data_IF_778954424286
#
_entry.id   IF_778954424286
#
_cell.length_a   1.000
_cell.length_b   1.000
_cell.length_c   1.000
_cell.angle_alpha   90.00
_cell.angle_beta   90.00
_cell.angle_gamma   90.00
#
_symmetry.space_group_name_H-M   'P 1'
#
loop_
_entity.id
_entity.type
_entity.pdbx_description
1 polymer ?
#
# COMPACT_ATOMS: atom_id res chain seq x y z
N UNK A 1 -46.96 25.44 31.99
CA UNK A 1 -46.75 24.06 32.97
C UNK A 1 -47.85 22.82 31.99
N UNK A 2 -47.21 22.49 31.12
CA UNK A 2 -47.92 21.28 30.77
C UNK A 2 -47.03 20.16 30.55
N UNK A 3 -46.78 19.16 30.97
CA UNK A 3 -46.44 18.04 30.61
C UNK A 3 -46.51 17.62 29.01
N UNK A 4 -45.88 16.85 28.30
CA UNK A 4 -46.29 16.17 27.12
C UNK A 4 -45.90 14.93 27.38
N UNK A 5 -46.62 14.00 27.96
CA UNK A 5 -46.73 12.27 28.51
C UNK A 5 -47.06 12.07 27.09
N UNK A 6 -46.11 10.54 26.79
CA UNK A 6 -46.12 9.47 25.69
C UNK A 6 -47.44 8.92 25.81
N UNK A 7 -48.34 9.13 24.30
CA UNK A 7 -49.03 8.33 23.56
C UNK A 7 -48.81 7.29 22.69
N UNK A 8 -48.81 6.35 23.48
CA UNK A 8 -48.30 4.91 22.70
C UNK A 8 -48.68 4.50 21.25
N UNK A 9 -48.98 5.50 20.41
CA UNK A 9 -48.88 4.79 18.86
C UNK A 9 -48.53 5.76 17.84
N UNK A 10 -48.45 7.36 18.19
CA UNK A 10 -47.84 8.22 16.91
C UNK A 10 -46.41 8.68 17.01
N UNK A 11 -45.44 7.39 15.93
CA UNK A 11 -44.23 7.35 15.74
C UNK A 11 -44.54 8.50 14.49
N UNK A 12 -43.66 9.96 15.39
CA UNK A 12 -43.08 10.66 14.14
C UNK A 12 -42.25 10.17 13.20
N UNK A 13 -42.06 9.70 12.33
CA UNK A 13 -41.08 8.84 11.35
C UNK A 13 -40.22 10.56 10.84
N UNK A 14 -39.19 9.75 11.77
CA UNK A 14 -37.55 11.23 11.02
C UNK A 14 -37.63 10.86 9.88
N UNK A 15 -38.25 11.67 8.59
CA UNK A 15 -38.14 12.11 7.64
C UNK A 15 -37.22 13.15 7.02
N UNK A 16 -36.08 12.61 7.22
CA UNK A 16 -34.64 13.52 6.72
C UNK A 16 -33.63 13.25 7.56
N UNK A 17 -34.06 11.94 8.43
CA UNK A 17 -32.61 11.79 9.01
C UNK A 17 -31.75 10.93 7.65
N UNK A 18 -30.48 11.47 7.16
CA UNK A 18 -29.54 11.19 6.66
C UNK A 18 -28.87 10.02 7.58
N UNK A 19 -29.06 8.61 7.34
CA UNK A 19 -28.41 7.85 7.86
C UNK A 19 -27.58 6.50 6.79
N UNK A 20 -26.89 7.63 5.96
CA UNK A 20 -26.08 6.84 5.32
C UNK A 20 -24.59 7.59 5.54
N UNK A 21 -23.81 6.90 6.47
CA UNK A 21 -22.63 7.16 6.65
C UNK A 21 -21.86 6.67 5.22
N UNK A 22 -21.52 7.78 4.42
CA UNK A 22 -20.46 8.16 3.11
C UNK A 22 -20.81 7.19 2.19
N UNK A 23 -21.73 5.99 1.62
CA UNK A 23 -21.82 5.91 -0.06
C UNK A 23 -22.74 5.67 0.06
N UNK A 24 -23.82 6.64 -1.36
CA UNK A 24 -25.07 6.36 -1.55
C UNK A 24 -24.86 6.21 -3.16
N UNK A 25 -25.71 5.31 -3.36
CA UNK A 25 -25.30 4.43 -4.67
C UNK A 25 -27.16 4.83 -4.99
N UNK A 26 -27.56 5.38 -6.66
CA UNK A 26 -28.48 5.45 -7.28
C UNK A 26 -28.30 5.23 -8.31
N UNK A 27 -29.91 4.88 -8.92
CA UNK A 27 -29.87 4.18 -10.23
C UNK A 27 -29.47 5.57 -11.18
N UNK A 28 -29.17 4.99 -12.88
CA UNK A 28 -28.46 5.81 -13.58
C UNK A 28 -29.77 7.44 -13.93
N UNK A 29 -31.06 7.19 -13.47
CA UNK A 29 -32.26 8.01 -14.01
C UNK A 29 -32.38 8.83 -12.02
N UNK A 30 -31.97 8.53 -11.03
CA UNK A 30 -31.74 9.35 -9.92
C UNK A 30 -32.57 8.71 -9.17
N UNK A 31 -33.73 7.44 -9.86
CA UNK A 31 -35.24 7.57 -9.37
C UNK A 31 -34.76 6.51 -7.52
N UNK A 32 -33.99 5.72 -7.97
CA UNK A 32 -33.87 4.43 -6.95
C UNK A 32 -32.34 4.59 -6.29
N UNK A 33 -32.57 4.35 -4.82
CA UNK A 33 -31.22 4.82 -4.31
C UNK A 33 -31.19 2.88 -3.47
N UNK A 34 -30.15 1.93 -3.84
CA UNK A 34 -29.21 1.03 -3.89
C UNK A 34 -29.44 0.24 -2.32
N UNK A 35 -29.49 -0.25 -2.05
CA UNK A 35 -29.11 -0.21 -0.45
C UNK A 35 -28.19 -1.51 -0.11
N UNK A 36 -26.96 -1.15 0.56
CA UNK A 36 -26.04 -1.49 1.26
C UNK A 36 -26.54 -2.88 2.04
N UNK A 37 -25.73 -3.98 2.15
CA UNK A 37 -26.09 -5.30 2.11
C UNK A 37 -27.08 -6.05 1.30
N UNK A 38 -27.80 -5.37 1.04
CA UNK A 38 -28.86 -5.91 -0.46
C UNK A 38 -28.86 -5.84 -2.08
N UNK A 39 -28.20 -4.66 -2.56
CA UNK A 39 -27.34 -4.17 -3.88
C UNK A 39 -26.13 -4.55 -3.78
N UNK A 40 -24.87 -4.09 -2.84
CA UNK A 40 -23.96 -3.98 -2.85
C UNK A 40 -23.65 -3.84 -1.21
N UNK A 41 -22.04 -3.98 -1.25
CA UNK A 41 -21.31 -3.94 0.17
C UNK A 41 -20.46 -3.16 0.04
N UNK A 42 -19.85 -2.27 1.07
CA UNK A 42 -18.59 -1.40 0.97
C UNK A 42 -17.96 -2.75 2.19
N UNK A 43 -16.65 -2.22 1.91
CA UNK A 43 -15.38 -2.54 2.43
C UNK A 43 -14.74 -1.16 2.72
N UNK A 44 -15.26 -0.88 4.08
CA UNK A 44 -14.41 0.81 4.13
C UNK A 44 -13.34 1.05 4.88
N UNK A 45 -12.43 -0.16 4.88
CA UNK A 45 -11.08 -0.16 4.87
C UNK A 45 -10.49 0.20 4.12
N UNK A 46 -10.61 0.14 2.20
CA UNK A 46 -10.23 -0.19 1.14
C UNK A 46 -11.00 1.03 0.53
N UNK A 47 -12.16 1.44 0.90
CA UNK A 47 -13.17 2.03 -0.23
C UNK A 47 -13.71 1.33 -1.33
N UNK A 48 -13.96 0.06 -1.05
CA UNK A 48 -14.40 -0.62 -2.77
C UNK A 48 -15.72 -1.00 -2.17
N UNK A 49 -16.59 -0.82 -3.56
CA UNK A 49 -18.14 -1.58 -3.44
C UNK A 49 -17.67 -2.04 -4.33
N UNK A 50 -18.53 -3.36 -3.59
CA UNK A 50 -18.98 -5.04 -4.31
C UNK A 50 -20.28 -4.93 -4.51
N UNK A 51 -20.54 -5.32 -5.88
CA UNK A 51 -21.70 -5.56 -6.29
C UNK A 51 -22.43 -7.32 -5.44
N UNK A 52 -23.58 -7.15 -4.91
CA UNK A 52 -24.08 -8.37 -4.30
C UNK A 52 -24.73 -9.31 -5.61
N UNK A 53 -24.28 -10.96 -5.67
CA UNK A 53 -24.93 -11.52 -6.78
C UNK A 53 -26.81 -11.84 -6.33
N UNK A 54 -27.12 -11.44 -7.46
CA UNK A 54 -29.21 -11.16 -7.24
C UNK A 54 -29.11 -9.68 -6.85
N UNK A 55 -28.61 -8.94 -6.43
CA UNK A 55 -28.67 -7.64 -6.43
C UNK A 55 -29.00 -6.68 -7.30
N UNK A 56 -29.87 -5.76 -7.38
CA UNK A 56 -29.94 -4.75 -8.26
C UNK A 56 -29.48 -3.53 -8.64
N UNK A 57 -28.04 -3.83 -8.11
CA UNK A 57 -27.22 -2.77 -8.89
C UNK A 57 -26.44 -3.09 -10.20
N UNK A 58 -26.52 -1.78 -11.47
CA UNK A 58 -26.68 -1.92 -12.47
C UNK A 58 -25.09 -0.67 -13.13
N UNK A 59 -24.49 -1.52 -13.95
CA UNK A 59 -22.98 -0.41 -14.38
C UNK A 59 -23.11 0.97 -14.65
N UNK A 60 -24.51 1.23 -15.23
CA UNK A 60 -24.51 2.97 -14.99
C UNK A 60 -25.27 3.64 -14.03
N UNK A 61 -25.38 2.73 -12.60
CA UNK A 61 -25.96 3.25 -11.39
C UNK A 61 -24.81 4.43 -11.04
N UNK A 62 -25.10 5.57 -10.45
CA UNK A 62 -24.28 6.44 -9.96
C UNK A 62 -23.86 6.55 -8.42
N UNK A 63 -23.07 6.79 -8.27
CA UNK A 63 -22.36 6.56 -7.31
C UNK A 63 -21.99 7.93 -6.47
N UNK A 64 -21.89 8.41 -5.21
CA UNK A 64 -21.29 9.49 -4.41
C UNK A 64 -21.45 9.07 -3.12
N UNK A 65 -19.97 9.60 -2.36
CA UNK A 65 -19.44 9.64 -1.38
C UNK A 65 -18.89 10.44 -1.32
N UNK A 66 -18.76 10.86 0.19
CA UNK A 66 -17.07 11.32 0.93
C UNK A 66 -16.09 10.73 1.42
N UNK A 67 -15.39 11.55 1.49
CA UNK A 67 -13.94 10.86 1.49
C UNK A 67 -12.88 11.85 2.49
N UNK A 68 -12.14 11.22 3.36
CA UNK A 68 -11.55 12.07 4.21
C UNK A 68 -9.94 11.79 3.50
N UNK A 69 -8.65 12.78 3.53
CA UNK A 69 -7.85 12.39 2.95
C UNK A 69 -6.86 11.29 3.79
N UNK A 70 -6.09 10.59 3.30
CA UNK A 70 -5.17 9.32 4.55
C UNK A 70 -4.18 9.57 3.56
N UNK A 71 -3.08 9.54 4.94
CA UNK A 71 -1.79 9.37 4.78
C UNK A 71 -0.93 8.61 4.36
N UNK A 72 -0.88 8.50 3.24
CA UNK A 72 -0.28 7.09 2.67
C UNK A 72 1.24 7.06 2.66
N UNK A 73 2.06 5.67 3.14
CA UNK A 73 3.39 5.84 2.75
C UNK A 73 3.27 4.83 1.92
N UNK A 74 4.36 5.25 0.92
CA UNK A 74 4.87 4.27 -0.78
C UNK A 74 6.70 4.15 -0.10
N UNK A 75 6.52 2.77 -0.82
CA UNK A 75 8.09 2.38 -0.94
C UNK A 75 8.41 1.86 -2.41
N UNK A 76 8.95 2.69 -2.99
CA UNK A 76 9.38 2.74 -4.15
C UNK A 76 10.44 1.71 -4.14
N UNK A 77 10.31 0.59 -5.18
CA UNK A 77 11.70 -0.42 -5.32
C UNK A 77 11.99 -0.23 -6.71
N UNK A 78 13.29 0.70 -6.63
CA UNK A 78 14.28 1.13 -7.74
C UNK A 78 13.99 2.12 -8.20
N UNK A 79 14.70 3.13 -8.38
CA UNK A 79 14.16 4.24 -9.75
C UNK A 79 14.17 3.78 -11.27
N UNK A 80 14.36 2.87 -11.52
CA UNK A 80 14.87 2.02 -13.21
C UNK A 80 15.04 0.70 -12.59
N UNK A 81 14.87 -0.24 -13.88
CA UNK A 81 15.05 -1.44 -14.17
C UNK A 81 17.01 -1.53 -13.50
N UNK A 82 17.75 -1.31 -13.53
CA UNK A 82 18.60 -1.11 -12.95
C UNK A 82 19.39 0.34 -12.14
N UNK A 83 19.93 0.42 -11.15
CA UNK A 83 21.11 1.50 -10.65
C UNK A 83 22.22 1.21 -10.06
N UNK A 84 22.94 2.31 -10.57
CA UNK A 84 24.60 2.16 -10.10
C UNK A 84 24.77 3.29 -9.19
N UNK A 85 24.95 1.89 -8.03
CA UNK A 85 25.16 2.99 -6.59
C UNK A 85 26.58 2.35 -5.81
N UNK A 86 27.36 2.71 -4.96
CA UNK A 86 28.27 2.28 -4.18
C UNK A 86 27.44 1.44 -3.15
N UNK A 87 28.01 0.32 -2.78
CA UNK A 87 28.20 -0.49 -1.90
C UNK A 87 29.03 -0.85 -0.95
N UNK A 88 28.32 -1.13 0.63
CA UNK A 88 28.94 -0.99 1.56
C UNK A 88 28.42 -2.47 2.80
N UNK A 89 29.31 -3.17 2.95
CA UNK A 89 29.58 -4.27 3.63
C UNK A 89 29.85 -4.30 4.76
N UNK A 90 29.32 -4.24 6.18
CA UNK A 90 29.79 -4.16 7.32
C UNK A 90 29.75 -5.23 8.37
N UNK A 91 30.95 -5.36 8.19
CA UNK A 91 30.28 -7.02 9.73
C UNK A 91 30.42 -6.19 10.78
N UNK A 92 29.36 -6.89 12.18
CA UNK A 92 28.91 -6.47 13.15
C UNK A 92 30.66 -7.20 14.35
N UNK A 93 30.75 -6.30 15.19
CA UNK A 93 31.92 -6.31 15.92
C UNK A 93 31.49 -7.81 16.79
N UNK A 94 30.20 -7.71 16.89
CA UNK A 94 30.03 -9.11 18.25
C UNK A 94 30.53 -10.61 17.01
N UNK A 95 30.35 -9.97 15.82
CA UNK A 95 30.29 -11.47 14.82
C UNK A 95 32.11 -12.64 14.95
N UNK A 96 31.71 -13.51 14.53
CA UNK A 96 33.20 -14.27 14.45
C UNK A 96 33.94 -13.90 13.58
N UNK A 97 35.90 -13.46 14.26
CA UNK A 97 36.60 -12.75 12.84
C UNK A 97 36.32 -11.34 13.01
N UNK A 98 38.29 -10.93 12.82
CA UNK A 98 38.44 -9.44 12.70
C UNK A 98 36.99 -8.66 11.65
N UNK A 99 36.71 -7.93 12.15
CA UNK A 99 35.65 -6.69 11.65
C UNK A 99 36.08 -6.61 10.40
N UNK A 100 35.05 -6.79 9.41
CA UNK A 100 35.29 -6.48 8.06
C UNK A 100 34.58 -5.24 7.56
N UNK A 101 35.49 -3.95 7.13
CA UNK A 101 34.51 -3.32 6.02
C UNK A 101 34.45 -3.41 4.47
N UNK A 102 33.98 -4.06 3.63
CA UNK A 102 34.01 -4.28 2.47
C UNK A 102 33.19 -2.96 1.50
N UNK A 103 34.05 -2.21 0.85
CA UNK A 103 33.51 -0.97 0.01
C UNK A 103 33.37 -1.54 -1.67
N UNK A 104 32.68 -1.63 -2.60
CA UNK A 104 32.35 -1.38 -3.69
C UNK A 104 32.42 0.04 -4.32
N UNK A 105 33.29 0.14 -4.77
CA UNK A 105 32.90 1.66 -5.26
C UNK A 105 32.02 2.04 -6.38
N UNK A 106 31.49 1.16 -7.11
CA UNK A 106 30.09 1.19 -8.25
C UNK A 106 29.88 -0.35 -8.51
N UNK A 107 28.71 -0.39 -7.92
CA UNK A 107 27.61 -1.77 -8.08
C UNK A 107 26.79 -1.28 -9.26
N UNK A 108 26.81 -1.87 -10.22
CA UNK A 108 25.30 -1.76 -11.43
C UNK A 108 24.14 -3.06 -10.55
N UNK A 109 23.24 -2.78 -9.81
CA UNK A 109 22.27 -3.73 -9.47
C UNK A 109 21.01 -3.85 -9.82
N UNK A 110 20.44 -5.24 -10.04
CA UNK A 110 19.39 -5.06 -11.30
C UNK A 110 18.50 -6.44 -10.32
N UNK A 111 17.29 -5.84 -10.38
CA UNK A 111 15.99 -6.74 -9.68
C UNK A 111 16.27 -7.74 -10.66
N UNK A 112 15.96 -9.31 -9.92
CA UNK A 112 16.42 -10.34 -10.53
C UNK A 112 15.16 -11.46 -9.70
N UNK A 113 14.37 -12.34 -11.54
CA UNK A 113 13.97 -13.20 -10.28
C UNK A 113 12.35 -12.80 -9.75
N UNK A 114 11.66 -13.86 -9.35
CA UNK A 114 10.64 -13.52 -8.90
C UNK A 114 9.93 -13.06 -8.06
N UNK A 115 9.53 -12.11 -7.16
CA UNK A 115 8.91 -11.70 -5.77
C UNK A 115 8.04 -12.92 -5.62
N UNK A 116 7.92 -13.63 -4.80
CA UNK A 116 6.55 -14.32 -4.24
C UNK A 116 6.27 -13.61 -3.61
N UNK A 117 4.69 -12.95 -3.53
CA UNK A 117 3.71 -12.22 -2.41
C UNK A 117 3.07 -12.47 -1.95
N UNK A 118 2.77 -14.29 -2.23
CA UNK A 118 1.67 -15.06 -1.53
C UNK A 118 2.41 -16.17 -0.98
N UNK A 119 3.38 -16.78 -0.28
CA UNK A 119 3.69 -17.86 0.05
C UNK A 119 4.09 -18.26 1.57
N UNK A 120 4.17 -19.42 1.95
CA UNK A 120 4.17 -19.59 3.30
C UNK A 120 5.74 -18.98 4.41
N UNK A 121 6.45 -18.81 3.22
CA UNK A 121 7.54 -18.20 4.03
C UNK A 121 7.67 -16.72 3.28
N UNK A 122 8.96 -15.95 4.27
CA UNK A 122 8.53 -14.01 3.99
C UNK A 122 9.13 -13.96 2.47
N UNK A 123 8.89 -13.07 2.12
CA UNK A 123 9.00 -12.63 0.45
C UNK A 123 10.38 -12.27 0.53
N UNK A 124 11.05 -12.63 -0.14
CA UNK A 124 12.65 -12.46 -0.30
C UNK A 124 12.84 -11.62 -2.18
N UNK A 125 13.31 -10.17 -2.03
CA UNK A 125 13.41 -9.68 -2.61
C UNK A 125 15.06 -10.13 -3.15
N UNK A 126 15.33 -10.79 -4.61
CA UNK A 126 16.24 -11.08 -4.65
C UNK A 126 16.74 -10.21 -5.68
N UNK A 127 18.10 -9.38 -4.40
CA UNK A 127 19.24 -8.37 -6.33
C UNK A 127 20.62 -9.12 -6.51
N UNK A 128 20.69 -8.89 -7.80
CA UNK A 128 21.97 -9.22 -8.23
C UNK A 128 22.97 -7.83 -8.16
N UNK A 129 24.16 -7.86 -7.69
CA UNK A 129 25.11 -6.87 -7.93
C UNK A 129 26.40 -7.25 -8.86
N UNK A 130 26.60 -6.62 -10.43
CA UNK A 130 28.01 -6.49 -10.48
C UNK A 130 28.81 -5.27 -10.65
N UNK A 131 29.79 -5.86 -10.21
CA UNK A 131 30.78 -4.84 -9.69
C UNK A 131 31.80 -4.10 -10.89
N UNK A 132 31.47 -2.65 -11.33
CA UNK A 132 32.39 -2.07 -12.26
C UNK A 132 33.21 -1.40 -12.26
N UNK A 133 34.10 -0.87 -12.85
CA UNK A 133 34.69 -0.41 -12.48
C UNK A 133 34.67 1.33 -12.37
N UNK A 134 35.25 1.32 -11.36
CA UNK A 134 35.02 3.12 -10.67
C UNK A 134 36.18 4.04 -11.28
N UNK A 135 35.78 4.66 -12.29
CA UNK A 135 37.17 5.46 -13.12
C UNK A 135 37.56 6.59 -12.21
N UNK A 136 36.48 7.00 -11.65
CA UNK A 136 36.71 8.02 -10.01
C UNK A 136 38.05 7.84 -9.07
N UNK A 137 38.36 6.37 -8.95
CA UNK A 137 39.60 6.44 -7.98
C UNK A 137 40.87 6.32 -8.71
N UNK A 138 41.83 6.11 -7.57
CA UNK A 138 43.06 5.50 -8.29
C UNK A 138 43.33 4.51 -8.98
N UNK A 139 44.14 4.36 -10.09
CA UNK A 139 44.54 3.63 -10.88
C UNK A 139 44.77 2.10 -10.23
N UNK A 140 44.39 0.88 -10.29
CA UNK A 140 44.50 -0.20 -9.45
C UNK A 140 43.63 -0.40 -8.11
N UNK A 141 42.62 0.51 -8.13
CA UNK A 141 41.67 0.16 -7.17
C UNK A 141 40.41 1.10 -7.32
N UNK A 142 39.96 0.49 -8.34
CA UNK A 142 38.81 1.15 -9.29
C UNK A 142 37.23 0.38 -8.45
N UNK A 143 38.02 -1.13 -7.74
CA UNK A 143 36.75 -2.08 -7.84
C UNK A 143 36.45 -1.93 -6.47
N UNK A 144 36.86 -2.03 -5.61
CA UNK A 144 36.56 -2.54 -3.76
C UNK A 144 37.45 -2.18 -3.32
N UNK A 145 37.64 -1.88 -2.26
CA UNK A 145 38.64 -1.44 -0.52
C UNK A 145 37.75 -2.18 0.51
N UNK A 146 38.78 -3.50 1.29
CA UNK A 146 38.63 -4.21 2.33
C UNK A 146 39.13 -3.18 3.65
N UNK A 147 38.37 -2.95 4.30
CA UNK A 147 39.26 -2.20 5.89
C UNK A 147 39.08 -3.77 7.39
N UNK A 148 40.39 -4.04 7.17
CA UNK A 148 40.57 -4.96 8.66
C UNK A 148 40.42 -4.29 9.97
N UNK A 149 39.58 -4.24 10.66
CA UNK A 149 39.49 -3.40 11.91
C UNK A 149 39.85 -4.48 12.87
N UNK A 150 40.61 -4.73 13.37
CA UNK A 150 41.31 -4.96 14.78
C UNK A 150 40.35 -4.73 16.40
#
# INVERSE_FOLDING_TARGET
DTKLSLDGSNYITISGVETIEDVCITSSDGATLRGNGTDYSVDPDYGYVRKLSGGGLLDADKVSFDYAAVDRKYIWGLSAGSVTKKFTFVSDKDDQGPRQRWTFHKVQINLNGDINLIAEKNAVLSITGSVLADTTQPSGQEYYKVEMMA
#
